data_IF_799769552094
#
_entry.id   IF_799769552094
#
_cell.length_a   1.000
_cell.length_b   1.000
_cell.length_c   1.000
_cell.angle_alpha   90.00
_cell.angle_beta   90.00
_cell.angle_gamma   90.00
#
_symmetry.space_group_name_H-M   'P 1'
#
loop_
_entity.id
_entity.type
_entity.pdbx_description
1 polymer ?
#
# COMPACT_ATOMS: atom_id res chain seq x y z
N UNK A 1 12.64 49.41 -91.26
CA UNK A 1 12.67 48.00 -90.19
C UNK A 1 13.07 48.22 -88.95
N UNK A 2 12.24 48.09 -87.73
CA UNK A 2 12.71 48.56 -86.77
C UNK A 2 12.75 47.57 -85.87
N UNK A 3 13.76 47.32 -85.54
CA UNK A 3 14.66 46.21 -84.53
C UNK A 3 13.85 46.62 -83.09
N UNK A 4 13.06 45.84 -82.27
CA UNK A 4 12.41 45.80 -81.31
C UNK A 4 13.42 45.03 -80.46
N UNK A 5 14.05 45.38 -79.32
CA UNK A 5 14.92 44.91 -78.38
C UNK A 5 13.85 44.58 -77.33
N UNK A 6 13.76 43.55 -76.80
CA UNK A 6 13.66 42.90 -75.57
C UNK A 6 14.68 42.75 -74.27
N UNK A 7 14.29 43.90 -73.25
CA UNK A 7 14.97 44.12 -71.96
C UNK A 7 14.46 43.20 -71.26
N UNK A 8 15.27 42.03 -70.59
CA UNK A 8 14.94 41.23 -69.80
C UNK A 8 15.11 41.57 -68.17
N UNK A 9 13.62 42.03 -67.79
CA UNK A 9 14.03 42.32 -66.25
C UNK A 9 14.04 40.72 -65.36
N UNK A 10 15.21 40.68 -64.44
CA UNK A 10 15.28 39.81 -64.00
C UNK A 10 14.85 40.16 -62.28
N UNK A 11 13.85 39.48 -61.90
CA UNK A 11 13.00 39.52 -60.62
C UNK A 11 14.14 38.76 -59.94
N UNK A 12 14.86 39.26 -59.11
CA UNK A 12 15.35 38.27 -57.51
C UNK A 12 14.35 38.51 -56.60
N UNK A 13 13.53 37.09 -56.42
CA UNK A 13 12.41 36.69 -55.24
C UNK A 13 13.56 36.70 -54.21
N UNK A 14 14.04 37.46 -52.62
CA UNK A 14 14.17 37.44 -51.93
C UNK A 14 13.05 36.18 -50.90
N UNK A 15 13.45 35.47 -50.77
CA UNK A 15 13.07 34.36 -49.74
C UNK A 15 13.43 34.56 -48.67
N UNK A 16 12.56 35.45 -47.75
CA UNK A 16 12.56 35.67 -46.16
C UNK A 16 12.32 34.37 -45.50
N UNK A 17 13.20 33.77 -44.75
CA UNK A 17 12.99 32.47 -44.01
C UNK A 17 12.36 33.03 -42.88
N UNK A 18 11.48 33.12 -42.40
CA UNK A 18 10.64 33.74 -41.22
C UNK A 18 10.86 32.09 -40.50
N UNK A 19 11.79 32.14 -39.23
CA UNK A 19 12.30 31.10 -38.38
C UNK A 19 11.05 31.07 -37.04
N UNK A 20 9.84 30.46 -37.20
CA UNK A 20 8.73 30.16 -36.12
C UNK A 20 9.62 29.68 -34.81
N UNK A 21 9.83 30.53 -33.68
CA UNK A 21 10.33 29.75 -32.79
C UNK A 21 8.39 29.33 -31.63
N UNK A 22 8.74 28.18 -31.87
CA UNK A 22 7.94 27.86 -31.40
C UNK A 22 8.26 27.59 -29.47
N UNK A 23 7.50 28.04 -28.90
CA UNK A 23 7.73 28.11 -27.41
C UNK A 23 7.52 26.59 -26.50
N UNK A 24 8.49 25.92 -26.17
CA UNK A 24 8.51 24.57 -25.57
C UNK A 24 8.24 24.70 -24.27
N UNK A 25 6.62 24.23 -24.42
CA UNK A 25 5.84 24.02 -23.28
C UNK A 25 6.11 22.81 -22.70
N UNK A 26 7.50 23.00 -21.74
CA UNK A 26 7.84 22.42 -21.02
C UNK A 26 6.49 21.70 -20.45
N UNK A 27 6.49 20.41 -20.66
CA UNK A 27 5.44 19.56 -19.78
C UNK A 27 5.96 19.56 -18.40
N UNK A 28 4.87 19.71 -17.32
CA UNK A 28 5.27 19.54 -16.12
C UNK A 28 5.59 17.70 -16.02
N UNK A 29 6.59 17.74 -15.52
CA UNK A 29 7.15 16.09 -15.24
C UNK A 29 6.06 15.59 -14.27
N UNK A 30 5.49 14.59 -14.27
CA UNK A 30 4.57 14.71 -13.32
C UNK A 30 5.58 13.80 -12.25
N UNK A 31 6.04 14.07 -11.42
CA UNK A 31 6.58 14.26 -10.05
C UNK A 31 5.54 12.90 -9.45
N UNK A 32 6.47 12.04 -9.43
CA UNK A 32 5.55 10.81 -9.13
C UNK A 32 5.46 10.92 -7.39
N UNK A 33 4.09 11.55 -7.13
CA UNK A 33 3.20 11.82 -6.09
C UNK A 33 3.78 10.12 -5.33
N UNK A 34 4.65 9.55 -4.37
CA UNK A 34 4.65 8.56 -4.03
C UNK A 34 3.73 8.76 -2.38
N UNK A 35 2.48 8.32 -2.82
CA UNK A 35 0.97 8.32 -1.91
C UNK A 35 2.01 8.31 -0.87
N UNK A 36 1.55 7.96 0.51
CA UNK A 36 1.05 7.63 1.66
C UNK A 36 0.91 5.78 1.75
N UNK A 37 2.18 5.31 1.99
CA UNK A 37 1.42 4.02 1.83
C UNK A 37 0.07 3.18 2.21
N UNK A 38 -0.53 2.48 1.38
CA UNK A 38 -2.09 2.23 1.74
C UNK A 38 -2.03 1.12 2.73
N UNK A 39 -2.95 1.46 4.21
CA UNK A 39 -3.07 1.09 5.33
C UNK A 39 -3.60 -0.08 5.13
N UNK A 40 -3.82 -0.78 6.47
CA UNK A 40 -5.00 -1.59 6.53
C UNK A 40 -6.12 -0.67 6.84
N UNK A 41 -7.45 -1.22 7.50
CA UNK A 41 -8.74 -0.89 8.18
C UNK A 41 -8.81 -1.79 9.40
N UNK A 42 -8.25 -1.43 10.78
CA UNK A 42 -8.94 -2.47 11.75
C UNK A 42 -10.01 -2.23 11.92
N UNK A 43 -10.91 -3.35 12.16
CA UNK A 43 -12.54 -3.15 13.11
C UNK A 43 -12.57 -4.56 14.42
N UNK A 44 -13.19 -3.67 15.26
CA UNK A 44 -13.20 -4.51 16.48
C UNK A 44 -14.53 -5.33 16.72
N UNK A 45 -14.37 -6.52 16.17
CA UNK A 45 -15.77 -7.16 15.91
C UNK A 45 -16.28 -7.63 17.56
N UNK A 46 -15.62 -7.98 18.53
CA UNK A 46 -15.72 -8.34 19.92
C UNK A 46 -14.88 -7.85 20.75
N UNK A 47 -15.35 -7.70 21.67
CA UNK A 47 -14.74 -7.46 23.19
C UNK A 47 -15.03 -7.85 24.14
N UNK A 48 -14.73 -9.24 24.80
CA UNK A 48 -15.37 -9.56 26.48
C UNK A 48 -14.34 -10.61 26.77
N UNK A 49 -14.45 -10.55 27.72
CA UNK A 49 -13.92 -10.86 29.16
C UNK A 49 -14.12 -12.27 29.27
N UNK A 50 -13.12 -13.30 29.60
CA UNK A 50 -13.34 -14.61 29.22
C UNK A 50 -13.27 -15.03 31.06
N UNK A 51 -14.92 -15.70 31.21
CA UNK A 51 -15.46 -16.20 32.91
C UNK A 51 -13.95 -16.95 33.20
N UNK A 52 -13.80 -18.18 32.46
CA UNK A 52 -13.01 -19.17 33.02
C UNK A 52 -11.60 -18.57 33.14
N UNK A 53 -10.93 -17.38 32.59
CA UNK A 53 -9.84 -17.08 32.84
C UNK A 53 -9.61 -15.62 33.29
N UNK A 54 -9.84 -15.47 34.50
CA UNK A 54 -10.00 -14.17 35.31
C UNK A 54 -8.77 -13.51 35.12
N UNK A 55 -8.93 -12.12 34.92
CA UNK A 55 -8.02 -11.09 34.35
C UNK A 55 -7.29 -11.04 32.62
N UNK A 56 -8.59 -12.07 32.19
CA UNK A 56 -7.94 -11.84 30.57
C UNK A 56 -9.22 -11.68 30.04
N UNK A 57 -9.55 -11.27 28.72
CA UNK A 57 -9.96 -11.01 27.61
C UNK A 57 -9.79 -11.28 26.29
N UNK A 58 -10.98 -11.38 25.60
CA UNK A 58 -10.74 -11.57 24.09
C UNK A 58 -11.16 -10.42 23.37
N UNK A 59 -10.19 -10.36 22.60
CA UNK A 59 -10.92 -9.51 21.18
C UNK A 59 -10.21 -9.69 20.19
N UNK A 60 -11.78 -9.79 19.24
CA UNK A 60 -11.25 -10.43 17.70
C UNK A 60 -11.42 -8.64 17.17
N UNK A 61 -10.68 -8.98 15.97
CA UNK A 61 -10.97 -7.74 15.31
C UNK A 61 -10.78 -8.03 13.58
N UNK A 62 -11.56 -7.78 12.80
CA UNK A 62 -11.35 -7.64 11.34
C UNK A 62 -10.55 -6.75 10.59
N UNK A 63 -9.61 -7.25 10.31
CA UNK A 63 -8.07 -6.69 9.47
C UNK A 63 -8.64 -6.22 7.93
N UNK A 64 -9.17 -5.71 6.72
CA UNK A 64 -9.54 -5.26 5.53
C UNK A 64 -8.45 -4.65 5.17
N UNK A 65 -7.33 -5.34 4.29
CA UNK A 65 -6.28 -4.61 3.31
C UNK A 65 -6.75 -4.53 2.26
N UNK A 66 -7.02 -3.22 1.78
CA UNK A 66 -6.68 -3.12 0.54
C UNK A 66 -5.73 -3.47 -0.41
N UNK A 67 -6.11 -3.51 -2.14
CA UNK A 67 -4.85 -4.12 -2.76
C UNK A 67 -3.90 -3.22 -2.31
N UNK A 68 -2.49 -4.10 -2.15
CA UNK A 68 -1.27 -3.45 -1.93
C UNK A 68 -1.01 -2.92 -0.37
N UNK A 69 -1.89 -2.86 0.43
CA UNK A 69 -1.92 -2.36 1.82
C UNK A 69 -1.36 -3.34 2.83
N UNK A 70 -0.33 -2.61 3.21
CA UNK A 70 0.40 -3.18 4.85
C UNK A 70 0.25 -2.63 5.91
N UNK A 71 0.06 -3.28 7.12
CA UNK A 71 0.46 -3.13 8.42
C UNK A 71 2.64 -2.36 8.95
N UNK A 72 2.30 -1.95 9.25
CA UNK A 72 3.50 -1.47 10.38
C UNK A 72 3.98 -2.61 11.20
N UNK A 73 5.56 -2.61 11.02
CA UNK A 73 5.90 -4.20 11.58
C UNK A 73 5.71 -3.49 13.11
N UNK A 74 4.97 -4.36 13.89
CA UNK A 74 4.70 -4.33 15.32
C UNK A 74 4.44 -5.79 16.11
N UNK A 75 3.91 -5.36 17.52
CA UNK A 75 3.85 -6.36 18.64
C UNK A 75 2.64 -6.12 19.13
N UNK A 76 2.63 -7.17 19.73
CA UNK A 76 0.82 -7.48 20.53
C UNK A 76 1.64 -7.07 21.91
N UNK A 77 3.03 -7.22 22.42
CA UNK A 77 3.00 -7.22 23.65
C UNK A 77 2.41 -8.12 24.55
N UNK A 78 1.42 -8.42 25.87
CA UNK A 78 1.62 -9.99 26.35
C UNK A 78 0.39 -10.58 25.77
N UNK A 79 0.02 -10.08 24.33
CA UNK A 79 -1.47 -11.14 23.62
C UNK A 79 -0.74 -12.42 23.17
N UNK A 80 -1.93 -13.23 23.30
CA UNK A 80 -1.57 -14.26 22.40
C UNK A 80 -2.61 -14.09 20.62
N UNK A 81 -2.15 -13.89 19.83
CA UNK A 81 -3.00 -13.71 18.58
C UNK A 81 -3.29 -15.04 17.77
N UNK A 82 -4.41 -15.17 17.47
CA UNK A 82 -4.59 -16.22 16.40
C UNK A 82 -5.33 -15.67 15.23
N UNK A 83 -4.51 -16.02 13.97
CA UNK A 83 -5.16 -15.12 12.67
C UNK A 83 -5.75 -16.20 11.86
N UNK A 84 -6.54 -15.66 11.28
CA UNK A 84 -7.14 -16.77 10.19
C UNK A 84 -7.92 -15.63 8.82
N UNK A 85 -7.26 -16.26 7.76
CA UNK A 85 -7.52 -15.43 6.33
C UNK A 85 -9.30 -16.07 6.06
N UNK A 86 -9.59 -14.65 6.33
CA UNK A 86 -11.26 -14.84 5.71
C UNK A 86 -11.74 -14.63 3.70
N UNK A 87 -10.63 -14.03 3.57
CA UNK A 87 -10.43 -13.93 1.76
C UNK A 87 -9.49 -13.21 1.45
N UNK A 88 -9.03 -13.56 -0.06
CA UNK A 88 -8.16 -12.75 -0.76
C UNK A 88 -6.91 -13.70 0.47
N UNK A 89 -5.52 -13.00 -0.14
CA UNK A 89 -4.37 -13.32 0.35
C UNK A 89 -3.51 -13.00 1.07
N UNK A 90 -3.28 -12.83 2.49
CA UNK A 90 -2.46 -12.45 3.67
C UNK A 90 -0.81 -12.58 3.45
N UNK A 91 0.25 -11.87 3.10
CA UNK A 91 1.73 -12.58 3.25
C UNK A 91 2.01 -11.83 4.95
N UNK A 92 2.53 -12.77 5.26
CA UNK A 92 2.83 -12.76 6.98
C UNK A 92 4.31 -13.23 6.94
N UNK A 93 4.96 -12.98 8.04
CA UNK A 93 6.12 -12.93 8.86
C UNK A 93 6.27 -12.72 10.36
N UNK A 94 6.25 -13.64 10.91
CA UNK A 94 6.33 -13.57 12.58
C UNK A 94 7.89 -13.89 12.83
N UNK A 95 8.40 -13.18 13.74
CA UNK A 95 9.49 -13.47 14.21
C UNK A 95 10.61 -13.86 13.24
N UNK A 96 11.70 -14.83 13.25
CA UNK A 96 12.18 -14.92 12.20
C UNK A 96 12.06 -15.99 11.21
N UNK A 97 10.52 -16.66 11.65
CA UNK A 97 9.88 -17.72 10.86
C UNK A 97 10.33 -16.80 8.83
N UNK A 98 9.94 -18.00 7.74
CA UNK A 98 10.19 -17.27 6.36
C UNK A 98 8.66 -16.58 6.36
N UNK A 99 9.24 -15.59 5.22
CA UNK A 99 7.98 -15.10 4.70
C UNK A 99 6.31 -16.03 4.33
N UNK A 100 5.21 -16.24 4.13
CA UNK A 100 4.65 -17.38 4.09
C UNK A 100 2.92 -16.27 3.37
N UNK A 101 3.15 -16.74 2.30
CA UNK A 101 0.99 -16.25 2.05
C UNK A 101 0.26 -17.57 2.66
N UNK A 102 -0.92 -16.69 3.52
CA UNK A 102 -1.89 -17.44 3.59
C UNK A 102 -3.16 -17.00 2.50
N UNK A 103 -4.02 -18.56 2.60
CA UNK A 103 -5.20 -18.17 1.70
C UNK A 103 -6.75 -18.03 2.50
N UNK A 104 -7.60 -18.05 2.13
CA UNK A 104 -8.87 -18.28 3.20
C UNK A 104 -8.62 -20.08 3.79
N UNK A 105 -9.15 -20.07 4.95
CA UNK A 105 -9.05 -20.97 5.62
C UNK A 105 -7.72 -21.57 6.33
N UNK A 106 -6.65 -20.39 5.98
CA UNK A 106 -4.97 -20.95 6.67
C UNK A 106 -5.16 -19.85 7.64
N UNK A 107 -4.20 -20.61 8.74
CA UNK A 107 -4.28 -19.89 9.61
C UNK A 107 -2.90 -19.61 10.21
N UNK A 108 -2.18 -18.63 11.15
CA UNK A 108 -1.20 -18.66 12.04
C UNK A 108 -1.22 -18.16 13.10
N UNK A 109 -0.27 -18.24 14.49
CA UNK A 109 0.10 -17.57 15.56
C UNK A 109 1.04 -17.04 16.05
N UNK A 110 0.33 -15.66 16.95
CA UNK A 110 1.74 -14.87 17.49
C UNK A 110 1.72 -15.43 18.84
N UNK A 111 2.61 -15.63 19.31
CA UNK A 111 3.00 -15.86 20.91
C UNK A 111 3.46 -14.45 21.44
N UNK A 112 2.46 -14.44 22.84
CA UNK A 112 2.78 -12.79 23.48
C UNK A 112 4.46 -12.20 23.06
N UNK A 113 4.64 -11.13 22.79
CA UNK A 113 6.00 -10.86 22.62
C UNK A 113 6.67 -11.25 21.15
N UNK A 114 5.91 -11.65 20.33
CA UNK A 114 6.53 -11.85 19.18
C UNK A 114 6.45 -10.79 18.51
N UNK A 115 7.31 -10.43 17.16
CA UNK A 115 7.62 -9.67 15.99
C UNK A 115 6.52 -9.94 15.02
N UNK A 116 5.42 -9.09 14.36
CA UNK A 116 4.81 -9.61 13.36
C UNK A 116 5.55 -8.56 12.00
N UNK A 117 6.61 -8.66 11.80
CA UNK A 117 7.48 -8.38 10.77
C UNK A 117 6.72 -7.90 9.50
N UNK A 118 6.23 -8.69 8.96
CA UNK A 118 5.32 -8.39 7.91
C UNK A 118 3.77 -9.16 7.64
N UNK A 119 2.84 -8.22 7.44
CA UNK A 119 1.56 -8.14 7.76
C UNK A 119 1.03 -7.85 6.38
N UNK A 120 0.96 -8.12 5.24
CA UNK A 120 0.18 -6.98 4.36
C UNK A 120 -0.65 -7.83 3.11
N UNK A 121 -1.34 -7.43 2.23
CA UNK A 121 -2.01 -8.06 1.02
C UNK A 121 -0.93 -8.41 -0.22
N UNK A 122 -0.88 -9.91 -0.49
CA UNK A 122 -0.52 -10.52 -1.59
C UNK A 122 -0.48 -10.31 -3.02
N UNK A 123 -2.06 -9.65 -2.40
CA UNK A 123 -2.33 -9.05 -3.88
C UNK A 123 -2.20 -7.71 -4.27
N UNK A 124 -1.74 -7.16 -5.39
CA UNK A 124 -2.00 -5.70 -5.78
C UNK A 124 -3.00 -5.52 -6.33
N UNK A 125 -3.83 -6.38 -6.57
CA UNK A 125 -5.33 -5.54 -7.66
C UNK A 125 -6.47 -6.43 -6.64
N UNK A 126 -6.44 -7.39 -5.60
CA UNK A 126 -7.78 -7.95 -5.14
C UNK A 126 -7.71 -7.91 -3.61
N UNK A 127 -8.54 -7.59 -3.17
CA UNK A 127 -8.15 -7.00 -1.52
C UNK A 127 -8.65 -8.46 -0.73
N UNK A 128 -7.80 -7.94 0.62
CA UNK A 128 -7.74 -9.71 1.52
C UNK A 128 -8.34 -8.90 2.79
N UNK A 129 -8.73 -9.99 3.64
CA UNK A 129 -9.65 -9.83 4.77
C UNK A 129 -8.88 -10.80 6.06
N UNK A 130 -9.21 -10.17 7.23
CA UNK A 130 -8.13 -11.10 7.82
C UNK A 130 -9.28 -11.32 9.31
N UNK A 131 -9.08 -12.08 10.09
CA UNK A 131 -10.00 -12.18 11.28
C UNK A 131 -8.48 -12.42 12.43
N UNK A 132 -8.34 -11.47 13.51
CA UNK A 132 -7.45 -11.33 14.59
C UNK A 132 -8.04 -11.84 15.50
N UNK A 133 -8.01 -12.83 16.19
CA UNK A 133 -8.35 -13.05 17.76
C UNK A 133 -6.73 -12.97 18.75
N UNK A 134 -7.39 -12.02 19.49
CA UNK A 134 -6.30 -11.67 20.78
C UNK A 134 -6.84 -12.32 21.90
N UNK A 135 -6.11 -13.14 22.65
CA UNK A 135 -6.23 -12.92 24.18
C UNK A 135 -5.02 -12.18 25.07
N UNK A 136 -5.17 -11.49 25.61
CA UNK A 136 -5.13 -10.10 26.07
C UNK A 136 -5.37 -9.74 27.75
N UNK A 137 -4.36 -9.10 28.53
CA UNK A 137 -4.78 -8.74 29.51
C UNK A 137 -5.72 -7.90 30.16
N UNK A 138 -7.23 -7.45 30.64
CA UNK A 138 -7.84 -6.94 30.60
C UNK A 138 -8.09 -5.73 30.91
N UNK A 139 -6.62 -5.30 31.19
CA UNK A 139 -5.92 -3.82 31.49
C UNK A 139 -5.68 -3.15 30.43
N UNK A 140 -5.10 -3.66 29.63
CA UNK A 140 -4.54 -3.63 28.34
C UNK A 140 -5.23 -3.16 26.93
N UNK A 141 -4.96 -1.84 27.15
CA UNK A 141 -5.72 -0.96 26.02
C UNK A 141 -4.96 -0.38 24.57
N UNK A 142 -3.50 -1.04 24.57
CA UNK A 142 -2.98 -0.80 22.91
C UNK A 142 -2.70 -2.39 22.43
N UNK A 143 -3.37 -2.69 21.64
CA UNK A 143 -3.40 -4.38 20.91
C UNK A 143 -2.24 -4.42 20.36
N UNK A 144 -1.98 -3.18 19.42
CA UNK A 144 -0.85 -2.85 18.70
C UNK A 144 0.30 -1.63 18.93
N UNK A 145 1.71 -2.21 19.08
CA UNK A 145 2.86 -1.16 19.44
C UNK A 145 3.83 -1.66 18.48
N UNK A 146 3.74 -0.46 17.53
CA UNK A 146 4.33 -0.49 15.93
C UNK A 146 5.95 -0.19 16.60
N UNK A 147 6.91 -1.26 16.12
CA UNK A 147 8.02 -1.18 16.53
C UNK A 147 8.69 0.32 15.54
N UNK A 148 9.50 0.95 16.48
CA UNK A 148 9.99 2.21 16.06
C UNK A 148 11.17 1.66 14.73
N UNK A 149 11.32 1.67 13.88
CA UNK A 149 12.44 1.52 12.36
C UNK A 149 13.63 2.74 13.05
#
# INVERSE_FOLDING_TARGET
MRRITFSLVAVVALAGVVTYMVPHLDTPTAGSAHGAPLRETVTVAADKPIPSLPGKRLVSQIVDYPPGASSVPHRHGSAFVYAYVLSGAVRSQVDDEPVRVYRPGETWFENPGSYHRVSENASATEPARLLAVLIVDAGVEQLVIPDPQ
#
